data_IF_022699997341
#
_entry.id   IF_022699997341
#
_cell.length_a   1.000
_cell.length_b   1.000
_cell.length_c   1.000
_cell.angle_alpha   90.00
_cell.angle_beta   90.00
_cell.angle_gamma   90.00
#
_symmetry.space_group_name_H-M   'P 1'
#
loop_
_entity.id
_entity.type
_entity.pdbx_description
1 polymer ?
#
# COMPACT_ATOMS: atom_id res chain seq x y z
N UNK A 1 -64.53 48.08 4.77
CA UNK A 1 -62.80 48.46 5.65
C UNK A 1 -62.01 46.80 5.42
N UNK A 2 -61.74 47.06 4.01
CA UNK A 2 -60.80 46.09 3.36
C UNK A 2 -59.28 46.23 3.40
N UNK A 3 -58.77 44.87 4.51
CA UNK A 3 -57.33 45.02 4.53
C UNK A 3 -56.56 43.93 4.20
N UNK A 4 -55.51 44.90 3.25
CA UNK A 4 -54.93 43.63 2.14
C UNK A 4 -53.66 43.56 2.70
N UNK A 5 -53.34 41.90 2.73
CA UNK A 5 -52.43 40.94 3.14
C UNK A 5 -51.42 41.08 2.21
N UNK A 6 -50.06 41.45 2.51
CA UNK A 6 -49.04 41.29 1.24
C UNK A 6 -48.66 39.85 1.29
N UNK A 7 -48.35 39.27 0.21
CA UNK A 7 -47.56 38.06 0.27
C UNK A 7 -46.15 38.37 -0.65
N UNK A 8 -45.53 38.41 0.64
CA UNK A 8 -44.14 38.57 0.13
C UNK A 8 -43.41 36.70 0.77
N UNK A 9 -43.06 35.94 0.21
CA UNK A 9 -42.16 34.78 0.78
C UNK A 9 -41.25 34.84 -0.44
N UNK A 10 -40.16 35.36 -0.50
CA UNK A 10 -39.50 34.81 -1.63
C UNK A 10 -38.10 33.61 -1.06
N UNK A 11 -38.37 32.70 -1.57
CA UNK A 11 -37.61 31.11 -1.35
C UNK A 11 -36.65 31.51 -1.63
N UNK A 12 -35.56 31.27 -1.06
CA UNK A 12 -33.79 31.42 -1.16
C UNK A 12 -33.88 30.16 -1.65
N UNK A 13 -33.42 30.36 -2.98
CA UNK A 13 -32.87 29.22 -3.67
C UNK A 13 -30.97 28.69 -2.77
N UNK A 14 -31.40 29.29 -1.68
CA UNK A 14 -29.86 28.88 -1.06
C UNK A 14 -29.04 27.58 -0.22
N UNK A 15 -30.69 27.35 0.22
CA UNK A 15 -30.93 26.07 0.52
C UNK A 15 -30.40 24.71 -0.11
N UNK A 16 -30.73 24.57 -1.26
CA UNK A 16 -30.58 23.03 -1.82
C UNK A 16 -29.15 22.67 -2.51
N UNK A 17 -28.02 23.89 -2.35
CA UNK A 17 -26.67 23.91 -2.95
C UNK A 17 -25.74 23.09 -1.70
N UNK A 18 -26.22 22.86 -0.21
CA UNK A 18 -25.48 22.88 0.81
C UNK A 18 -25.33 21.14 0.74
N UNK A 19 -26.31 20.81 0.39
CA UNK A 19 -26.47 18.99 0.15
C UNK A 19 -25.65 18.05 -0.63
N UNK A 20 -25.08 18.64 -1.69
CA UNK A 20 -23.99 18.05 -2.97
C UNK A 20 -22.92 17.95 -2.72
N UNK A 21 -22.21 19.09 -1.31
CA UNK A 21 -21.05 18.97 -1.06
C UNK A 21 -20.05 18.10 -0.25
N UNK A 22 -20.65 16.94 0.67
CA UNK A 22 -19.87 16.38 1.58
C UNK A 22 -20.06 14.57 0.86
N UNK A 23 -19.93 14.57 -0.12
CA UNK A 23 -20.28 13.05 -0.85
C UNK A 23 -18.66 13.03 -1.83
N UNK A 24 -18.00 14.21 -2.06
CA UNK A 24 -16.64 13.94 -2.94
C UNK A 24 -15.61 13.96 -1.86
N UNK A 25 -14.91 13.82 -0.49
CA UNK A 25 -14.40 13.62 0.23
C UNK A 25 -14.05 11.58 0.42
N UNK A 26 -14.66 11.08 0.42
CA UNK A 26 -14.69 10.17 0.57
C UNK A 26 -14.56 9.01 -0.66
N UNK A 27 -14.36 9.53 -1.66
CA UNK A 27 -13.79 8.82 -2.97
C UNK A 27 -12.17 9.05 -3.56
N UNK A 28 -11.66 10.31 -2.45
CA UNK A 28 -10.29 10.24 -2.84
C UNK A 28 -9.40 9.09 -1.67
N UNK A 29 -10.05 8.71 -0.70
CA UNK A 29 -8.73 8.27 0.47
C UNK A 29 -8.76 6.75 -0.58
N UNK A 30 -9.69 6.07 -1.28
CA UNK A 30 -9.69 4.96 -1.73
C UNK A 30 -8.07 4.55 -2.85
N UNK A 31 -7.82 5.38 -3.02
CA UNK A 31 -6.75 5.59 -4.39
C UNK A 31 -5.13 5.87 -3.92
N UNK A 32 -5.23 6.22 -3.37
CA UNK A 32 -3.55 6.40 -2.19
C UNK A 32 -3.23 5.01 -1.53
N UNK A 33 -4.06 4.42 -1.62
CA UNK A 33 -3.81 3.12 -0.72
C UNK A 33 -2.96 1.92 -1.94
N UNK A 34 -3.13 2.10 -3.25
CA UNK A 34 -3.35 0.79 -4.15
C UNK A 34 -1.49 0.68 -5.00
N UNK A 35 -1.10 1.80 -4.73
CA UNK A 35 0.37 2.20 -5.49
C UNK A 35 1.55 1.88 -4.92
N UNK A 36 1.47 1.51 -3.11
CA UNK A 36 2.68 0.66 -2.68
C UNK A 36 2.62 -0.91 -2.83
N UNK A 37 2.52 -1.46 -3.72
CA UNK A 37 2.68 -2.44 -3.92
C UNK A 37 3.08 -2.99 -5.16
N UNK A 38 4.70 -2.60 -5.00
CA UNK A 38 5.99 -2.65 -6.31
C UNK A 38 6.27 -3.34 -5.89
N UNK A 39 6.84 -4.61 -7.25
CA UNK A 39 7.75 -5.39 -6.90
C UNK A 39 8.86 -6.18 -5.73
N UNK A 40 8.03 -6.72 -5.03
CA UNK A 40 9.27 -7.41 -4.81
C UNK A 40 10.63 -8.40 -5.78
N UNK A 41 11.30 -8.25 -5.25
CA UNK A 41 12.20 -8.93 -5.57
C UNK A 41 12.85 -10.84 -6.23
N UNK A 42 11.39 -10.82 -5.54
CA UNK A 42 11.06 -13.03 -5.34
C UNK A 42 11.01 -13.44 -6.77
N UNK A 43 11.52 -12.67 -8.35
CA UNK A 43 11.37 -13.49 -9.33
C UNK A 43 12.83 -13.78 -9.51
N UNK A 44 14.10 -13.31 -8.79
CA UNK A 44 15.80 -13.85 -9.03
C UNK A 44 15.77 -15.00 -8.45
N UNK A 45 14.99 -15.93 -7.77
CA UNK A 45 15.27 -17.15 -7.10
C UNK A 45 15.36 -18.03 -8.27
N UNK A 46 16.33 -17.92 -9.15
CA UNK A 46 17.06 -19.06 -9.21
C UNK A 46 17.60 -20.09 -8.22
N UNK A 47 17.18 -21.07 -8.09
CA UNK A 47 17.75 -22.15 -7.34
C UNK A 47 18.80 -21.72 -6.44
N UNK A 48 18.97 -21.82 -5.00
CA UNK A 48 19.73 -22.72 -3.81
C UNK A 48 20.37 -22.12 -3.17
N UNK A 49 19.44 -20.55 -2.46
CA UNK A 49 20.96 -20.36 -1.85
C UNK A 49 19.80 -19.68 -0.56
N UNK A 50 19.54 -20.74 0.58
CA UNK A 50 18.26 -21.11 1.81
C UNK A 50 19.76 -20.07 2.72
N UNK A 51 19.55 -18.84 3.09
CA UNK A 51 20.44 -18.24 4.40
C UNK A 51 20.03 -16.76 4.80
N UNK A 52 20.26 -16.21 5.42
CA UNK A 52 20.34 -14.91 5.48
C UNK A 52 20.75 -14.17 4.38
N UNK A 53 19.95 -12.80 4.09
CA UNK A 53 20.42 -12.12 3.36
C UNK A 53 20.08 -10.13 3.38
N UNK A 54 20.49 -9.69 2.83
CA UNK A 54 20.15 -7.72 3.18
C UNK A 54 19.50 -7.68 1.86
N UNK A 55 17.91 -6.82 1.97
CA UNK A 55 17.68 -6.04 0.53
C UNK A 55 17.27 -4.78 0.70
N UNK A 56 17.71 -4.03 -0.09
CA UNK A 56 17.70 -2.62 -0.22
C UNK A 56 16.27 -2.23 -1.22
N UNK A 57 15.31 -1.83 -1.18
CA UNK A 57 14.28 -1.71 -2.02
C UNK A 57 13.61 -0.27 -2.19
N UNK A 58 13.41 0.35 -3.06
CA UNK A 58 12.80 1.89 -3.12
C UNK A 58 11.57 1.45 -4.13
N UNK A 59 10.18 2.04 -3.74
CA UNK A 59 9.07 1.53 -4.12
C UNK A 59 9.06 3.56 -4.39
N UNK A 60 8.87 3.75 -5.65
CA UNK A 60 8.13 5.28 -6.02
C UNK A 60 6.75 5.25 -6.13
N UNK A 61 6.31 6.27 -6.35
CA UNK A 61 4.30 6.43 -6.60
C UNK A 61 4.87 7.61 -7.54
N UNK A 62 4.10 7.55 -8.27
CA UNK A 62 4.10 8.63 -9.16
C UNK A 62 2.23 8.95 -9.98
N UNK A 63 1.58 9.47 -9.30
CA UNK A 63 -0.08 9.19 -9.49
C UNK A 63 -0.03 10.38 -10.70
N UNK A 64 -0.64 10.20 -11.88
CA UNK A 64 -1.13 10.57 -12.82
C UNK A 64 0.86 11.24 -13.06
N UNK A 65 1.65 10.80 -13.56
CA UNK A 65 2.73 10.50 -14.23
C UNK A 65 3.54 11.77 -13.23
N UNK A 66 3.24 12.30 -12.38
CA UNK A 66 3.98 13.55 -11.11
C UNK A 66 4.38 12.23 -9.51
N UNK A 67 5.79 12.73 -9.41
CA UNK A 67 6.15 12.18 -8.64
C UNK A 67 5.59 12.16 -7.14
N UNK A 68 5.51 12.04 -6.39
CA UNK A 68 4.62 11.82 -4.70
C UNK A 68 4.90 11.05 -3.51
N UNK A 69 5.84 10.28 -3.92
CA UNK A 69 6.41 9.76 -2.76
C UNK A 69 7.61 8.79 -3.15
N UNK A 70 8.27 8.36 -1.85
CA UNK A 70 9.14 7.19 -1.85
C UNK A 70 8.98 6.44 -0.62
N UNK A 71 9.32 5.00 -0.90
CA UNK A 71 9.49 4.11 0.25
C UNK A 71 11.26 3.30 0.19
N UNK A 72 11.97 3.62 1.17
CA UNK A 72 13.12 2.73 0.75
C UNK A 72 13.39 1.99 2.04
N UNK A 73 13.14 0.50 1.98
CA UNK A 73 13.42 -0.47 2.73
C UNK A 73 14.56 -0.78 2.27
N UNK A 74 15.46 -1.23 4.40
CA UNK A 74 16.31 -1.71 4.43
C UNK A 74 16.15 -2.97 5.05
N UNK A 75 16.17 -3.48 4.57
CA UNK A 75 15.72 -5.09 5.22
C UNK A 75 16.52 -6.09 5.69
N UNK A 76 16.66 -6.69 6.64
CA UNK A 76 17.40 -7.77 7.03
C UNK A 76 16.26 -9.49 6.79
N UNK A 77 16.86 -10.39 6.25
CA UNK A 77 15.73 -11.40 6.01
C UNK A 77 16.70 -12.84 5.60
N UNK A 78 16.02 -13.61 6.01
CA UNK A 78 15.95 -15.50 5.48
C UNK A 78 15.29 -15.74 4.70
N UNK A 79 15.92 -16.29 3.78
CA UNK A 79 15.40 -17.18 2.98
C UNK A 79 15.48 -18.64 3.11
N UNK A 80 14.58 -19.56 1.99
CA UNK A 80 15.09 -20.63 2.11
C UNK A 80 13.99 -21.71 1.04
N UNK A 81 13.96 -23.08 1.02
CA UNK A 81 12.97 -24.20 0.59
C UNK A 81 13.03 -25.32 1.08
N UNK A 82 11.71 -25.69 1.24
CA UNK A 82 11.41 -26.84 1.69
C UNK A 82 10.64 -28.23 0.33
N UNK A 83 10.64 -29.07 1.19
CA UNK A 83 9.77 -30.16 -0.29
C UNK A 83 10.27 -30.45 -1.46
N UNK A 84 11.63 -30.50 -1.45
CA UNK A 84 13.01 -31.07 -1.92
C UNK A 84 12.65 -29.69 -3.47
N UNK A 85 12.94 -28.17 -3.19
CA UNK A 85 12.62 -26.78 -3.50
C UNK A 85 11.27 -26.51 -4.25
N UNK A 86 10.75 -27.38 -3.89
CA UNK A 86 9.16 -27.13 -4.71
C UNK A 86 8.49 -25.49 -3.77
N UNK A 87 8.89 -25.72 -2.90
CA UNK A 87 8.51 -24.71 -1.88
C UNK A 87 9.45 -23.55 -1.36
N UNK A 88 9.66 -22.49 -2.23
CA UNK A 88 10.37 -21.48 -1.73
C UNK A 88 10.18 -20.29 -0.16
N UNK A 89 10.40 -19.80 0.55
CA UNK A 89 9.71 -18.81 1.37
C UNK A 89 10.77 -17.79 1.65
N UNK A 90 10.12 -16.53 2.13
CA UNK A 90 11.67 -15.92 2.58
C UNK A 90 10.58 -14.62 4.10
N UNK A 91 11.15 -14.69 4.55
CA UNK A 91 10.93 -13.61 6.30
C UNK A 91 11.68 -12.56 5.66
N UNK A 92 11.36 -10.89 5.87
CA UNK A 92 12.28 -9.66 5.91
C UNK A 92 11.75 -8.45 7.21
N UNK A 93 12.86 -7.89 7.13
CA UNK A 93 12.22 -6.90 7.78
C UNK A 93 13.14 -6.00 8.50
N UNK A 94 13.03 -4.47 8.51
CA UNK A 94 13.94 -3.68 9.34
C UNK A 94 13.81 -2.52 8.85
N UNK A 95 14.35 -0.73 8.79
CA UNK A 95 13.42 0.53 8.84
C UNK A 95 13.33 0.89 7.50
N UNK A 96 12.42 1.41 7.34
CA UNK A 96 11.93 2.03 6.13
C UNK A 96 12.39 2.85 5.95
N UNK A 97 12.59 4.45 5.40
CA UNK A 97 12.52 5.75 4.74
C UNK A 97 11.12 5.92 3.92
N UNK A 98 10.19 6.77 4.18
CA UNK A 98 9.09 7.43 3.75
C UNK A 98 9.26 8.80 3.22
N UNK A 99 9.79 9.30 1.91
CA UNK A 99 9.75 10.62 1.63
C UNK A 99 8.31 11.09 0.82
N UNK A 100 7.76 12.11 1.30
CA UNK A 100 6.44 12.66 0.99
C UNK A 100 6.84 13.78 0.13
N UNK A 101 6.58 14.27 -1.23
CA UNK A 101 6.97 15.67 -1.79
C UNK A 101 5.61 16.49 -1.65
N UNK A 102 4.49 16.20 -1.10
CA UNK A 102 3.63 17.18 -0.42
C UNK A 102 4.13 17.64 0.88
N UNK A 103 4.44 17.09 1.63
CA UNK A 103 5.21 17.77 2.88
C UNK A 103 6.66 17.95 2.82
N UNK A 104 7.08 17.83 1.77
CA UNK A 104 8.43 17.89 2.02
C UNK A 104 9.25 16.93 3.16
N UNK A 105 8.71 15.97 3.74
CA UNK A 105 9.04 15.49 5.02
C UNK A 105 9.49 13.81 4.58
N UNK A 106 10.38 13.30 5.24
CA UNK A 106 11.04 11.64 5.86
C UNK A 106 10.73 11.27 6.90
N UNK A 107 10.39 10.38 6.93
CA UNK A 107 9.92 9.68 8.41
C UNK A 107 10.33 8.14 7.98
N UNK A 108 10.63 8.25 9.10
CA UNK A 108 11.38 6.48 9.44
C UNK A 108 10.62 5.77 10.50
N UNK A 109 10.63 4.81 9.60
CA UNK A 109 8.79 3.46 10.01
C UNK A 109 9.71 1.87 9.96
N UNK A 110 9.11 0.99 10.43
CA UNK A 110 9.13 -0.16 10.55
C UNK A 110 8.78 -1.20 9.74
N UNK A 111 9.07 -1.55 8.78
CA UNK A 111 7.97 -2.41 7.67
C UNK A 111 8.90 -3.53 7.32
N UNK A 112 8.09 -4.71 7.38
CA UNK A 112 8.50 -6.66 7.00
C UNK A 112 7.36 -7.03 6.26
N UNK A 113 8.18 -7.87 5.55
CA UNK A 113 7.46 -8.89 4.03
C UNK A 113 7.54 -10.19 4.61
N UNK A 114 6.75 -11.33 4.58
CA UNK A 114 6.90 -12.66 4.44
C UNK A 114 6.01 -12.95 3.18
N UNK A 115 6.81 -13.65 2.47
CA UNK A 115 6.28 -14.39 1.31
C UNK A 115 6.58 -16.10 1.15
N UNK A 116 5.80 -16.74 0.07
CA UNK A 116 6.13 -18.04 -0.20
C UNK A 116 5.97 -18.34 -1.65
N UNK A 117 6.16 -19.18 -2.50
CA UNK A 117 5.86 -19.60 -3.69
C UNK A 117 6.01 -21.42 -3.75
N UNK A 118 4.88 -21.79 -4.98
CA UNK A 118 5.18 -23.20 -5.12
C UNK A 118 5.16 -23.49 -6.35
N UNK A 119 5.95 -24.14 -6.58
CA UNK A 119 6.38 -24.80 -7.79
C UNK A 119 5.22 -25.91 -8.21
N UNK A 120 4.44 -25.35 -8.97
CA UNK A 120 3.26 -26.43 -9.29
C UNK A 120 3.34 -28.14 -10.85
N UNK A 121 4.78 -26.76 -11.62
CA UNK A 121 4.98 -27.70 -12.60
C UNK A 121 6.68 -26.89 -13.25
N UNK A 122 7.89 -27.60 -14.14
CA UNK A 122 8.62 -27.04 -14.10
C UNK A 122 8.89 -25.43 -14.56
N UNK A 123 7.08 -24.97 -15.29
CA UNK A 123 6.70 -23.77 -16.14
C UNK A 123 5.48 -22.78 -15.00
N UNK A 124 5.04 -23.56 -13.87
CA UNK A 124 4.32 -22.56 -13.68
C UNK A 124 5.35 -23.02 -11.99
N UNK A 125 4.64 -21.04 -11.41
CA UNK A 125 4.73 -21.31 -9.89
C UNK A 125 3.24 -20.05 -9.81
N UNK A 126 3.01 -20.55 -8.43
CA UNK A 126 2.36 -19.69 -7.48
C UNK A 126 3.09 -19.14 -6.83
N UNK A 127 2.66 -17.93 -6.42
CA UNK A 127 3.16 -17.40 -5.29
C UNK A 127 1.91 -16.34 -3.98
N UNK A 128 2.70 -16.25 -3.00
CA UNK A 128 2.28 -15.02 -2.27
C UNK A 128 2.80 -14.21 -1.31
N UNK A 129 2.51 -13.09 -1.06
CA UNK A 129 3.28 -12.20 0.06
C UNK A 129 2.44 -11.69 0.88
N UNK A 130 2.63 -11.35 2.11
CA UNK A 130 1.90 -9.96 3.11
C UNK A 130 3.24 -9.53 3.66
N UNK A 131 2.66 -7.98 3.10
CA UNK A 131 3.69 -7.06 3.87
C UNK A 131 2.95 -6.14 5.57
N UNK A 132 3.58 -5.51 5.83
CA UNK A 132 3.42 -4.52 6.82
C UNK A 132 4.29 -3.47 7.30
N UNK A 133 3.73 -2.27 7.53
CA UNK A 133 4.87 -1.33 7.73
C UNK A 133 3.98 -0.13 8.75
N UNK A 134 5.05 0.32 10.05
CA UNK A 134 4.01 1.23 10.80
C UNK A 134 3.98 2.65 10.23
N UNK A 135 2.46 3.05 10.70
CA UNK A 135 2.53 4.45 10.23
C UNK A 135 1.64 5.32 11.41
N UNK A 136 2.97 5.83 12.17
CA UNK A 136 2.62 6.57 13.49
C UNK A 136 1.54 5.73 13.85
N UNK A 137 1.08 6.40 15.19
CA UNK A 137 0.75 6.55 16.19
C UNK A 137 -1.15 6.78 15.72
N UNK A 138 -2.08 6.59 16.58
CA UNK A 138 -3.36 7.36 16.23
C UNK A 138 -3.96 8.33 17.48
N UNK A 139 -4.96 8.67 17.38
CA UNK A 139 -5.13 9.70 18.59
C UNK A 139 -5.23 8.60 20.12
N UNK A 140 -5.31 7.72 20.36
CA UNK A 140 -5.58 6.94 21.56
C UNK A 140 -4.23 6.21 21.80
N UNK A 141 -2.86 6.59 21.36
CA UNK A 141 -1.76 6.25 21.46
C UNK A 141 -1.02 4.75 20.79
N UNK A 142 -1.88 4.29 20.19
CA UNK A 142 -1.90 2.64 19.58
C UNK A 142 -0.90 2.59 18.06
N UNK A 143 0.29 2.07 17.78
CA UNK A 143 0.70 1.85 16.77
C UNK A 143 0.03 1.28 15.72
N UNK A 144 -0.29 2.08 14.64
CA UNK A 144 -0.88 2.19 12.83
C UNK A 144 -0.41 1.08 12.29
N UNK A 145 -0.58 -0.42 11.76
CA UNK A 145 0.17 -0.37 10.89
C UNK A 145 -0.52 -0.99 9.69
N UNK A 146 -0.06 -0.42 8.25
CA UNK A 146 -0.57 -0.67 7.13
C UNK A 146 -0.38 -1.98 6.69
N UNK A 147 -1.08 -2.60 6.29
CA UNK A 147 -1.22 -4.00 5.84
C UNK A 147 -1.08 -4.15 4.18
N UNK A 148 -0.48 -4.75 3.75
CA UNK A 148 -0.87 -5.31 2.16
C UNK A 148 -0.12 -6.64 1.91
N UNK A 149 -1.27 -6.91 0.17
CA UNK A 149 -0.84 -8.47 0.17
C UNK A 149 -0.92 -8.42 -1.15
N UNK A 150 -0.37 -9.57 -1.54
CA UNK A 150 0.30 -10.00 -3.15
C UNK A 150 0.02 -11.44 -3.21
N UNK A 151 -1.16 -12.12 -4.21
CA UNK A 151 -0.75 -13.23 -4.91
C UNK A 151 -0.83 -13.04 -6.31
N UNK A 152 -0.14 -14.16 -7.01
CA UNK A 152 0.15 -14.21 -8.37
C UNK A 152 1.28 -15.62 -9.10
N UNK A 153 0.81 -15.75 -10.22
CA UNK A 153 1.55 -16.72 -11.18
C UNK A 153 2.48 -16.52 -12.10
N UNK A 154 3.98 -16.96 -11.59
CA UNK A 154 4.83 -17.18 -12.77
C UNK A 154 4.60 -18.07 -13.93
N UNK A 155 4.77 -17.57 -14.62
CA UNK A 155 5.04 -18.53 -16.04
C UNK A 155 6.45 -18.36 -16.63
N UNK A 156 7.12 -19.58 -16.49
CA UNK A 156 8.44 -19.57 -17.67
C UNK A 156 8.28 -20.62 -18.91
N UNK A 157 8.98 -19.77 -19.79
CA UNK A 157 8.76 -20.58 -21.44
C UNK A 157 10.03 -20.76 -21.70
#
# INVERSE_FOLDING_TARGET
MLQKIPMSGSLSSAGFFLFLRDNQNTIMSIKSTIAAVAASPFLLAGAAFAGPYVNVESNLTYPDGDYSSAATDFHIGYEGTVSEGKIAYFVQGGPSLNHSESTDDTETELSGKVGASYGVSEDLALYGEVSGASNGEDSDGDNIIDWGAKIGAKFTF
#
